data_IF_587725785494
#
_entry.id   IF_587725785494
#
_cell.length_a   1.000
_cell.length_b   1.000
_cell.length_c   1.000
_cell.angle_alpha   90.00
_cell.angle_beta   90.00
_cell.angle_gamma   90.00
#
_symmetry.space_group_name_H-M   'P 1'
#
loop_
_entity.id
_entity.type
_entity.pdbx_description
1 polymer ?
#
# COMPACT_ATOMS: atom_id res chain seq x y z
N UNK A 1 91.77 44.41 69.40
CA UNK A 1 91.69 44.56 67.75
C UNK A 1 92.06 42.84 67.33
N UNK A 2 91.26 42.25 67.09
CA UNK A 2 90.15 42.55 65.65
C UNK A 2 89.26 41.67 65.41
N UNK A 3 87.92 41.59 65.74
CA UNK A 3 86.78 40.69 65.15
C UNK A 3 86.72 40.81 63.78
N UNK A 4 86.77 39.61 63.18
CA UNK A 4 86.32 39.55 62.03
C UNK A 4 85.11 38.70 61.85
N UNK A 5 84.33 39.20 61.17
CA UNK A 5 83.18 38.72 60.47
C UNK A 5 83.33 38.06 59.43
N UNK A 6 82.80 36.83 59.29
CA UNK A 6 82.49 36.04 58.02
C UNK A 6 81.21 35.81 57.51
N UNK A 7 80.80 36.17 56.86
CA UNK A 7 79.51 36.43 56.08
C UNK A 7 79.45 34.79 54.86
N UNK A 8 78.97 33.79 54.81
CA UNK A 8 79.22 32.59 53.65
C UNK A 8 78.47 31.88 54.04
N UNK A 9 77.46 31.56 53.24
CA UNK A 9 76.71 30.41 52.21
C UNK A 9 74.92 30.49 52.66
N UNK A 10 74.38 30.56 51.78
CA UNK A 10 73.39 30.37 51.58
C UNK A 10 72.97 30.18 50.14
N UNK A 11 73.77 28.83 49.79
CA UNK A 11 73.59 28.13 48.67
C UNK A 11 73.03 26.53 48.56
N UNK A 12 72.97 26.08 50.08
CA UNK A 12 72.18 24.52 49.56
C UNK A 12 70.91 24.75 49.49
N UNK A 13 70.60 25.40 50.70
CA UNK A 13 69.02 25.09 50.91
C UNK A 13 68.10 25.42 49.40
N UNK A 14 68.71 26.34 48.55
CA UNK A 14 67.58 26.75 47.63
C UNK A 14 68.04 25.83 46.54
N UNK A 15 68.85 24.89 46.47
CA UNK A 15 68.68 23.65 45.37
C UNK A 15 67.90 22.76 46.01
N UNK A 16 68.19 21.98 46.82
CA UNK A 16 66.94 21.36 47.61
C UNK A 16 65.79 21.47 47.24
N UNK A 17 65.13 23.07 48.03
CA UNK A 17 63.99 23.62 47.93
C UNK A 17 63.74 23.79 46.17
N UNK A 18 64.43 24.10 45.54
CA UNK A 18 64.04 24.02 43.92
C UNK A 18 63.90 22.77 43.51
N UNK A 19 64.51 21.17 43.69
CA UNK A 19 64.64 20.19 43.55
C UNK A 19 63.27 20.10 43.83
N UNK A 20 62.89 19.70 45.28
CA UNK A 20 61.43 19.85 45.69
C UNK A 20 60.32 20.15 44.73
N UNK A 21 60.41 21.38 44.57
CA UNK A 21 59.91 22.28 43.88
C UNK A 21 59.31 21.86 42.18
N UNK A 22 60.34 21.60 42.08
CA UNK A 22 60.56 21.32 40.14
C UNK A 22 59.58 19.48 40.41
N UNK A 23 59.88 18.33 41.40
CA UNK A 23 59.43 17.19 41.36
C UNK A 23 57.89 17.55 41.92
N UNK A 24 57.48 18.30 42.75
CA UNK A 24 55.79 18.72 42.28
C UNK A 24 55.29 19.16 41.68
N UNK A 25 56.09 20.05 40.91
CA UNK A 25 55.67 20.98 39.40
C UNK A 25 55.61 19.66 38.51
N UNK A 26 56.21 18.72 38.14
CA UNK A 26 56.41 17.89 37.80
C UNK A 26 55.51 16.76 37.51
N UNK A 27 55.14 15.88 38.41
CA UNK A 27 54.31 15.35 39.25
C UNK A 27 52.74 15.75 38.94
N UNK A 28 52.37 17.26 39.48
CA UNK A 28 51.47 17.63 39.25
C UNK A 28 51.05 18.01 38.01
N UNK A 29 52.20 18.37 36.62
CA UNK A 29 51.74 18.04 35.58
C UNK A 29 51.18 17.16 35.06
N UNK A 30 52.10 16.19 35.30
CA UNK A 30 51.80 14.84 34.88
C UNK A 30 50.53 14.20 35.38
N UNK A 31 50.38 14.36 36.47
CA UNK A 31 48.66 14.27 37.03
C UNK A 31 47.55 15.15 36.13
N UNK A 32 47.85 16.02 36.44
CA UNK A 32 46.79 16.73 35.63
C UNK A 32 46.72 16.39 33.88
N UNK A 33 47.89 16.00 33.29
CA UNK A 33 48.02 15.70 32.23
C UNK A 33 47.41 14.49 31.70
N UNK A 34 47.53 13.05 32.74
CA UNK A 34 46.59 11.94 32.62
C UNK A 34 45.05 12.41 32.78
N UNK A 35 44.56 12.97 33.68
CA UNK A 35 43.32 13.58 33.97
C UNK A 35 42.77 14.16 32.64
N UNK A 36 43.18 15.09 32.08
CA UNK A 36 43.00 16.09 30.83
C UNK A 36 42.54 14.23 29.65
N UNK A 37 43.94 13.76 29.55
CA UNK A 37 44.07 12.87 28.43
C UNK A 37 42.88 11.68 28.82
N UNK A 38 42.51 10.92 30.02
CA UNK A 38 41.21 10.47 30.14
C UNK A 38 40.34 11.08 30.15
N UNK A 39 40.12 12.51 30.62
CA UNK A 39 38.66 13.30 30.06
C UNK A 39 38.30 13.39 28.51
N UNK A 40 39.21 13.35 27.73
CA UNK A 40 39.82 13.96 26.30
C UNK A 40 39.20 12.50 25.52
N UNK A 41 39.80 11.31 26.48
CA UNK A 41 39.46 9.56 26.07
C UNK A 41 37.90 9.71 26.09
N UNK A 42 37.42 9.92 27.67
CA UNK A 42 35.80 9.49 27.63
C UNK A 42 35.16 10.35 26.45
N UNK A 43 35.47 11.67 26.30
CA UNK A 43 34.97 12.74 26.03
C UNK A 43 34.38 12.39 23.97
N UNK A 44 36.11 12.11 23.80
CA UNK A 44 35.89 11.82 22.40
C UNK A 44 35.04 9.83 21.99
N UNK A 45 35.15 9.31 22.90
CA UNK A 45 34.08 8.18 23.06
C UNK A 45 32.81 8.43 22.75
N UNK A 46 32.25 9.28 24.00
CA UNK A 46 31.07 9.20 24.12
C UNK A 46 30.31 10.63 22.83
N UNK A 47 31.62 11.60 22.35
CA UNK A 47 31.05 11.99 21.01
C UNK A 47 31.20 11.32 19.99
N UNK A 48 31.69 10.23 19.86
CA UNK A 48 32.01 9.85 17.89
C UNK A 48 30.88 8.21 18.45
N UNK A 49 30.53 7.89 19.90
CA UNK A 49 29.38 7.09 19.77
C UNK A 49 27.83 7.75 19.77
N UNK A 50 27.99 8.81 19.82
CA UNK A 50 26.44 10.39 20.17
C UNK A 50 27.13 10.69 18.37
N UNK A 51 27.78 10.89 17.60
CA UNK A 51 27.46 11.18 16.34
C UNK A 51 27.33 9.64 15.50
N UNK A 52 27.92 8.85 15.40
CA UNK A 52 27.55 7.69 15.08
C UNK A 52 25.97 7.45 15.05
N UNK A 53 25.62 7.02 16.36
CA UNK A 53 24.27 6.85 16.76
C UNK A 53 23.32 8.67 16.39
N UNK A 54 23.53 9.55 15.69
CA UNK A 54 23.00 10.81 15.28
C UNK A 54 23.06 10.14 13.71
N UNK A 55 24.03 10.04 13.14
CA UNK A 55 24.10 9.40 11.73
C UNK A 55 23.31 8.19 11.35
N UNK A 56 22.92 7.02 12.12
CA UNK A 56 22.18 5.63 12.14
C UNK A 56 20.46 6.48 12.38
N UNK A 57 20.75 7.66 12.97
CA UNK A 57 18.93 8.02 13.26
C UNK A 57 18.53 8.93 11.95
N UNK A 58 19.57 9.33 11.16
CA UNK A 58 19.28 10.52 9.91
C UNK A 58 19.17 9.25 8.89
N UNK A 59 19.93 8.30 8.86
CA UNK A 59 19.36 7.31 7.97
C UNK A 59 18.44 6.65 8.03
N UNK A 60 18.11 6.14 8.99
CA UNK A 60 17.06 5.45 9.84
C UNK A 60 15.47 6.28 9.29
N UNK A 61 15.72 7.46 9.11
CA UNK A 61 14.68 8.61 9.07
C UNK A 61 13.28 8.37 8.45
N UNK A 62 13.43 7.32 6.96
CA UNK A 62 12.50 7.54 6.20
C UNK A 62 12.64 6.44 5.18
N UNK A 63 13.20 5.59 5.62
CA UNK A 63 13.61 3.80 4.84
C UNK A 63 12.82 2.72 5.18
N UNK A 64 12.20 2.95 6.49
CA UNK A 64 10.78 1.41 6.35
C UNK A 64 10.02 2.43 5.27
N UNK A 65 9.20 0.92 4.48
CA UNK A 65 8.07 1.36 3.40
C UNK A 65 7.26 0.27 2.93
N UNK A 66 5.84 1.10 3.43
CA UNK A 66 5.00 -0.02 3.18
C UNK A 66 4.79 -0.82 1.54
N UNK A 67 4.85 -2.11 0.90
CA UNK A 67 4.72 -3.01 0.10
C UNK A 67 3.59 -2.88 -0.37
N UNK A 68 2.73 -3.58 0.94
CA UNK A 68 1.60 -4.51 0.91
C UNK A 68 0.77 -4.12 2.09
N UNK A 69 -0.57 -4.09 2.10
CA UNK A 69 -1.61 -4.03 3.72
C UNK A 69 -2.80 -4.60 3.42
N UNK A 70 -2.69 -5.71 3.44
CA UNK A 70 -3.95 -6.53 3.63
C UNK A 70 -4.53 -6.87 4.80
N UNK A 71 -5.82 -5.79 5.01
CA UNK A 71 -6.04 -5.59 6.52
C UNK A 71 -7.85 -6.45 6.52
N UNK A 72 -8.24 -7.74 6.85
CA UNK A 72 -9.46 -8.17 6.18
C UNK A 72 -9.95 -8.32 8.05
N UNK A 73 -10.93 -8.91 8.66
CA UNK A 73 -12.11 -8.96 9.64
C UNK A 73 -11.21 -10.73 10.42
N UNK A 74 -10.50 -11.24 9.32
CA UNK A 74 -9.87 -12.57 9.35
C UNK A 74 -8.36 -13.01 9.42
N UNK A 75 -7.74 -12.33 8.23
CA UNK A 75 -6.66 -12.17 8.17
C UNK A 75 -6.00 -10.59 7.73
N UNK A 76 -4.88 -10.53 8.53
CA UNK A 76 -3.86 -9.64 8.74
C UNK A 76 -2.93 -9.60 8.66
N UNK A 77 -2.36 -8.98 6.96
CA UNK A 77 -0.87 -9.10 6.73
C UNK A 77 -0.42 -7.69 5.91
N UNK A 78 0.88 -7.10 6.53
CA UNK A 78 1.44 -6.35 6.14
C UNK A 78 3.02 -6.96 5.77
N UNK A 79 2.63 -6.37 4.38
CA UNK A 79 4.87 -6.64 3.58
C UNK A 79 5.42 -5.31 4.25
N UNK A 80 6.24 -5.09 4.86
CA UNK A 80 7.30 -3.78 4.39
C UNK A 80 8.66 -3.85 4.27
N UNK A 81 9.13 -3.11 3.72
CA UNK A 81 10.40 -3.21 2.73
C UNK A 81 11.35 -2.25 3.79
N UNK A 82 12.23 -3.15 4.50
CA UNK A 82 13.85 -1.87 4.73
C UNK A 82 14.90 -1.56 3.30
N UNK A 83 14.47 0.11 3.20
CA UNK A 83 14.95 0.64 2.22
C UNK A 83 16.13 1.10 2.59
N UNK A 84 16.66 1.14 3.83
CA UNK A 84 17.61 1.36 4.20
C UNK A 84 18.90 0.69 4.03
N UNK A 85 20.04 1.45 4.50
CA UNK A 85 21.75 0.44 4.27
C UNK A 85 22.01 0.19 5.72
N UNK A 86 21.01 0.02 6.56
CA UNK A 86 21.57 -0.81 7.85
C UNK A 86 19.96 -1.77 8.38
N UNK A 87 20.48 -2.67 9.02
CA UNK A 87 19.74 -3.36 9.62
C UNK A 87 18.21 -2.91 11.14
N UNK A 88 17.11 -2.62 10.34
CA UNK A 88 16.34 -2.12 11.39
C UNK A 88 15.22 -3.14 11.57
N UNK A 89 15.13 -2.76 13.15
CA UNK A 89 14.29 -3.39 14.08
C UNK A 89 12.91 -2.87 14.10
N UNK A 90 11.82 -3.95 13.69
CA UNK A 90 10.25 -3.06 14.05
C UNK A 90 9.75 -3.35 15.01
N UNK A 91 9.38 -2.39 16.20
CA UNK A 91 8.95 -2.53 17.48
C UNK A 91 7.83 -2.44 18.40
N UNK A 92 7.12 -1.93 17.19
CA UNK A 92 5.50 -1.45 17.38
C UNK A 92 4.53 -1.42 16.53
N UNK A 93 3.62 -1.89 16.19
CA UNK A 93 2.42 -1.36 15.32
C UNK A 93 0.90 -1.01 15.95
N UNK A 94 0.44 0.28 15.13
CA UNK A 94 -0.19 1.14 16.16
C UNK A 94 -1.36 0.85 14.60
N UNK A 95 -2.52 1.28 15.25
CA UNK A 95 -3.85 1.90 14.10
C UNK A 95 -4.21 2.85 15.03
N UNK A 96 -4.61 3.97 14.24
CA UNK A 96 -4.93 5.15 14.31
C UNK A 96 -5.69 5.85 13.63
N UNK A 97 -6.79 6.66 14.38
CA UNK A 97 -7.64 7.12 13.35
C UNK A 97 -7.27 8.55 12.57
N UNK A 98 -7.74 8.80 11.40
CA UNK A 98 -7.13 10.22 10.49
C UNK A 98 -6.66 11.25 11.42
N UNK A 99 -7.46 11.24 12.80
CA UNK A 99 -6.97 12.51 13.73
C UNK A 99 -6.01 12.20 14.72
N UNK A 100 -5.41 11.27 14.74
CA UNK A 100 -4.34 10.51 15.03
C UNK A 100 -4.21 10.07 16.59
N UNK A 101 -5.64 9.55 16.90
CA UNK A 101 -5.66 8.89 18.05
C UNK A 101 -5.96 7.41 17.87
N UNK A 102 -4.88 6.94 18.59
CA UNK A 102 -4.67 5.56 18.70
C UNK A 102 -6.18 4.56 18.99
N UNK A 103 -6.18 3.58 18.60
CA UNK A 103 -7.12 2.73 18.08
C UNK A 103 -7.14 1.27 19.04
N UNK A 104 -5.55 0.48 18.10
CA UNK A 104 -5.68 -0.56 18.50
C UNK A 104 -3.88 -0.42 18.65
N UNK A 105 -3.13 -1.38 19.16
CA UNK A 105 -1.65 -1.85 19.01
C UNK A 105 -0.96 -2.94 19.22
N UNK A 106 0.31 -3.57 18.92
CA UNK A 106 0.80 -4.43 19.25
C UNK A 106 2.41 -4.27 19.59
N UNK A 107 2.95 -4.39 20.48
CA UNK A 107 2.48 -5.06 21.53
C UNK A 107 1.12 -3.73 22.11
N UNK A 108 0.30 -4.55 23.04
CA UNK A 108 -1.06 -3.62 23.49
C UNK A 108 -0.41 -2.29 24.56
N UNK A 109 0.80 -2.51 25.13
CA UNK A 109 1.57 -1.44 25.99
C UNK A 109 3.18 -1.63 25.60
N UNK A 110 4.07 -0.81 25.44
CA UNK A 110 5.25 -0.88 25.45
C UNK A 110 5.79 -0.90 24.29
N UNK A 111 6.89 -1.50 24.06
CA UNK A 111 7.60 -1.52 22.91
C UNK A 111 8.37 -3.11 22.68
N UNK A 112 8.38 -3.83 21.87
CA UNK A 112 9.11 -5.55 21.53
C UNK A 112 9.63 -5.53 20.03
N UNK A 113 10.90 -6.39 20.42
CA UNK A 113 10.89 -6.94 18.77
C UNK A 113 10.37 -7.86 18.11
N UNK A 114 9.45 -6.86 17.10
CA UNK A 114 8.18 -8.10 16.76
C UNK A 114 9.51 -8.83 15.61
N UNK A 115 10.54 -8.24 14.72
CA UNK A 115 11.25 -8.65 13.35
C UNK A 115 12.32 -7.44 13.08
N UNK A 116 13.31 -8.46 12.49
CA UNK A 116 14.37 -7.73 11.69
C UNK A 116 14.13 -7.74 10.56
N UNK A 117 14.77 -6.34 10.01
CA UNK A 117 14.25 -6.41 8.21
C UNK A 117 15.97 -5.94 8.06
N UNK A 118 16.69 -6.54 6.77
CA UNK A 118 17.52 -6.84 6.56
C UNK A 118 17.66 -5.01 5.69
N UNK A 119 18.57 -4.57 5.17
CA UNK A 119 18.77 -4.08 4.28
C UNK A 119 18.04 -4.26 2.66
N UNK A 120 17.24 -3.72 2.07
CA UNK A 120 16.50 -3.66 0.83
C UNK A 120 15.80 -5.36 0.98
N UNK A 121 15.37 -5.96 1.75
CA UNK A 121 14.62 -7.39 2.38
C UNK A 121 13.47 -6.68 2.61
N UNK A 122 12.56 -7.46 2.27
CA UNK A 122 11.21 -7.25 3.08
C UNK A 122 10.85 -8.36 3.86
N UNK A 123 9.59 -7.87 4.61
CA UNK A 123 9.48 -8.45 6.27
C UNK A 123 7.53 -8.72 5.98
N UNK A 124 7.38 -10.16 5.62
CA UNK A 124 5.40 -10.36 5.85
C UNK A 124 5.48 -9.95 7.52
N UNK A 125 4.30 -9.16 8.14
CA UNK A 125 3.93 -9.56 9.35
C UNK A 125 2.31 -9.97 9.17
N UNK A 126 2.27 -10.94 10.11
CA UNK A 126 1.12 -11.64 10.13
C UNK A 126 0.06 -10.84 11.51
N UNK A 127 -0.87 -11.67 11.05
CA UNK A 127 -2.09 -11.81 11.84
C UNK A 127 -1.75 -12.07 13.97
N UNK A 128 -0.39 -12.30 14.14
CA UNK A 128 -0.35 -12.44 15.34
C UNK A 128 0.48 -11.36 15.51
N UNK A 129 0.83 -10.65 14.95
CA UNK A 129 1.62 -9.08 15.40
C UNK A 129 0.84 -7.68 14.88
N UNK A 130 -0.01 -7.91 13.74
CA UNK A 130 -1.41 -6.96 13.24
C UNK A 130 -1.86 -6.73 14.33
N UNK A 131 -2.44 -5.55 14.82
CA UNK A 131 -3.65 -5.72 16.34
C UNK A 131 -4.13 -5.81 15.54
N UNK A 132 -5.77 -6.15 15.82
CA UNK A 132 -7.13 -6.01 15.50
C UNK A 132 -7.98 -4.62 15.80
N UNK A 133 -8.37 -4.27 15.06
CA UNK A 133 -9.32 -3.21 15.90
C UNK A 133 -10.73 -3.36 15.88
N UNK A 134 -11.20 -3.98 17.03
CA UNK A 134 -12.35 -4.04 17.60
C UNK A 134 -13.47 -3.06 18.02
N UNK A 135 -12.66 -1.95 18.27
CA UNK A 135 -13.20 -0.58 18.07
C UNK A 135 -13.68 0.51 17.20
N UNK A 136 -13.23 0.13 16.13
CA UNK A 136 -13.37 0.35 14.53
C UNK A 136 -14.53 0.78 14.06
N UNK A 137 -15.42 1.38 13.45
CA UNK A 137 -16.21 1.16 12.76
C UNK A 137 -16.13 0.73 11.28
N UNK A 138 -17.02 0.11 10.68
CA UNK A 138 -17.06 -0.65 9.42
C UNK A 138 -16.69 0.81 8.32
N UNK A 139 -15.78 0.61 7.48
CA UNK A 139 -15.46 1.62 6.58
C UNK A 139 -14.73 3.10 6.85
N UNK A 140 -14.10 2.69 8.12
CA UNK A 140 -13.40 3.87 8.84
C UNK A 140 -12.30 3.77 7.85
N UNK A 141 -12.24 5.05 7.63
CA UNK A 141 -10.47 5.38 6.83
C UNK A 141 -9.60 5.37 8.26
N UNK A 142 -8.58 4.54 8.06
CA UNK A 142 -7.63 4.41 9.12
C UNK A 142 -6.15 4.74 8.87
N UNK A 143 -5.30 4.82 9.88
CA UNK A 143 -3.86 4.50 9.46
C UNK A 143 -2.67 3.42 10.13
N UNK A 144 -2.29 2.88 9.25
CA UNK A 144 -1.02 1.53 9.88
C UNK A 144 -0.05 2.17 9.93
N UNK A 145 0.65 2.44 11.65
CA UNK A 145 1.84 3.41 12.11
C UNK A 145 2.71 1.77 12.23
N UNK A 146 3.97 2.04 11.66
CA UNK A 146 4.63 1.22 12.51
C UNK A 146 6.13 1.61 12.82
N UNK A 147 6.04 1.60 14.10
CA UNK A 147 7.72 1.76 15.00
C UNK A 147 8.61 1.13 14.65
N UNK A 148 9.57 1.44 13.84
CA UNK A 148 11.09 0.74 13.75
C UNK A 148 11.96 1.83 14.54
N UNK A 149 13.49 0.97 14.80
CA UNK A 149 14.88 2.00 15.04
C UNK A 149 15.71 0.60 14.15
N UNK A 150 17.12 1.22 14.03
CA UNK A 150 18.32 0.65 13.63
C UNK A 150 18.46 -0.42 14.42
N UNK A 151 18.60 -1.20 14.05
CA UNK A 151 18.90 -3.34 15.18
C UNK A 151 20.04 -2.60 16.00
N UNK A 152 21.19 -2.17 15.97
CA UNK A 152 22.21 -1.44 16.62
C UNK A 152 21.91 -1.17 17.96
N UNK A 153 20.62 -0.24 17.53
CA UNK A 153 20.25 0.73 18.76
C UNK A 153 18.95 0.06 19.62
N UNK A 154 18.33 -0.87 19.36
CA UNK A 154 17.19 -1.31 20.23
C UNK A 154 17.97 -1.98 20.69
N UNK A 155 17.25 -1.87 22.50
CA UNK A 155 17.90 -2.49 23.62
C UNK A 155 16.88 -3.40 23.88
N UNK A 156 16.83 -4.67 23.40
CA UNK A 156 15.77 -6.15 23.83
C UNK A 156 15.52 -5.90 25.41
N UNK A 157 16.56 -5.68 26.30
CA UNK A 157 16.37 -6.12 27.75
C UNK A 157 15.81 -5.01 28.17
N UNK A 158 15.58 -3.25 27.58
CA UNK A 158 15.03 -2.49 28.10
C UNK A 158 14.52 -1.37 26.60
N UNK A 159 13.35 -2.32 26.24
CA UNK A 159 13.24 -1.42 25.29
C UNK A 159 12.66 0.34 25.22
N UNK A 160 11.98 0.40 26.27
CA UNK A 160 11.49 2.17 26.40
C UNK A 160 12.57 2.43 26.47
N UNK A 161 14.33 2.40 26.60
CA UNK A 161 15.25 3.21 26.99
C UNK A 161 15.64 3.59 25.18
N UNK A 162 15.04 3.08 24.05
CA UNK A 162 15.24 3.61 22.74
C UNK A 162 13.94 4.12 22.59
N UNK A 163 13.18 4.25 23.25
CA UNK A 163 11.69 4.90 22.32
C UNK A 163 12.09 6.32 21.70
N UNK A 164 12.83 7.23 22.03
CA UNK A 164 13.15 8.56 21.87
C UNK A 164 14.11 8.38 20.70
N UNK A 165 14.69 7.16 19.76
CA UNK A 165 15.19 6.80 18.61
C UNK A 165 14.51 6.55 17.87
N UNK A 166 13.35 5.52 18.72
CA UNK A 166 12.00 5.01 17.51
C UNK A 166 11.53 5.88 16.30
N UNK A 167 11.68 5.90 15.01
CA UNK A 167 10.72 6.22 13.76
C UNK A 167 9.47 5.81 13.63
N UNK A 168 8.46 6.26 12.98
CA UNK A 168 7.45 5.87 12.21
C UNK A 168 7.25 5.84 11.07
N UNK A 169 6.19 4.63 10.44
CA UNK A 169 5.74 5.43 9.01
C UNK A 169 4.65 4.99 8.67
N UNK A 170 3.53 5.88 8.01
CA UNK A 170 2.00 5.55 8.33
C UNK A 170 1.57 4.96 6.74
N UNK A 171 1.03 4.43 6.45
CA UNK A 171 -0.17 4.00 5.63
C UNK A 171 -1.61 4.14 6.13
N UNK A 172 -2.30 4.58 4.83
CA UNK A 172 -3.52 4.75 4.69
C UNK A 172 -4.29 3.21 4.35
N UNK A 173 -5.41 2.78 4.90
CA UNK A 173 -6.38 1.67 4.57
C UNK A 173 -7.56 2.05 5.22
N UNK A 174 -8.73 1.39 4.65
CA UNK A 174 -9.86 1.23 5.24
C UNK A 174 -10.23 0.07 6.01
N UNK A 175 -11.06 0.41 7.16
CA UNK A 175 -11.22 -0.69 8.28
C UNK A 175 -12.28 -1.79 7.71
N UNK A 176 -12.24 -3.00 7.55
CA UNK A 176 -13.24 -4.15 6.97
C UNK A 176 -14.23 -4.32 7.18
N UNK A 177 -15.02 -4.63 7.55
CA UNK A 177 -16.56 -4.47 8.09
C UNK A 177 -16.64 -5.45 9.14
N UNK A 178 -16.94 -5.05 10.37
CA UNK A 178 -16.93 -6.01 11.48
C UNK A 178 -17.94 -7.37 11.36
N UNK A 179 -17.49 -8.33 10.81
CA UNK A 179 -18.56 -9.38 11.09
C UNK A 179 -18.44 -9.92 9.59
N UNK A 180 -18.06 -9.61 8.68
CA UNK A 180 -18.01 -9.91 6.99
C UNK A 180 -16.84 -11.29 7.37
N UNK A 181 -17.25 -12.54 7.24
CA UNK A 181 -16.16 -13.14 6.62
C UNK A 181 -16.14 -12.82 5.04
N UNK A 182 -15.02 -13.08 4.41
CA UNK A 182 -15.17 -13.03 3.16
C UNK A 182 -16.19 -13.17 2.45
N UNK A 183 -16.97 -12.48 1.68
CA UNK A 183 -18.26 -12.67 1.21
C UNK A 183 -18.59 -13.67 -0.04
N UNK A 184 -17.41 -14.04 -0.26
CA UNK A 184 -16.95 -15.09 -1.30
C UNK A 184 -15.55 -16.16 -0.55
N UNK A 185 -16.11 -17.60 -0.84
CA UNK A 185 -14.81 -18.08 -0.84
C UNK A 185 -13.55 -18.27 -1.92
N UNK A 186 -12.71 -17.89 -1.41
CA UNK A 186 -11.59 -18.34 -2.87
C UNK A 186 -11.53 -19.59 -2.82
N UNK A 187 -12.49 -20.39 -4.48
CA UNK A 187 -11.90 -21.53 -4.87
C UNK A 187 -10.24 -21.91 -4.82
N UNK A 188 -10.35 -23.10 -5.85
CA UNK A 188 -8.61 -23.79 -5.54
C UNK A 188 -8.06 -22.54 -6.78
N UNK A 189 -8.79 -22.52 -7.77
CA UNK A 189 -8.12 -22.00 -9.20
C UNK A 189 -8.87 -20.89 -9.38
N UNK A 190 -8.65 -20.26 -9.75
CA UNK A 190 -9.40 -18.87 -10.07
C UNK A 190 -8.92 -17.40 -10.75
N UNK A 191 -9.23 -16.77 -11.59
CA UNK A 191 -8.75 -15.71 -12.04
C UNK A 191 -9.58 -14.56 -12.21
N UNK A 192 -9.15 -13.64 -11.60
CA UNK A 192 -9.82 -11.99 -11.90
C UNK A 192 -9.82 -11.74 -13.26
N UNK A 193 -10.97 -10.86 -13.11
CA UNK A 193 -11.17 -10.09 -14.40
C UNK A 193 -11.51 -8.57 -13.64
N UNK A 194 -10.56 -7.51 -14.35
CA UNK A 194 -11.01 -6.15 -14.02
C UNK A 194 -10.92 -4.50 -14.99
N UNK A 195 -10.85 -5.89 -16.63
CA UNK A 195 -11.26 -4.88 -17.19
C UNK A 195 -12.27 -5.56 -18.70
N UNK A 196 -13.33 -5.17 -18.90
CA UNK A 196 -14.41 -5.46 -19.81
C UNK A 196 -14.77 -4.48 -20.64
N UNK A 197 -14.64 -4.29 -22.09
CA UNK A 197 -14.27 -3.71 -23.29
C UNK A 197 -14.81 -4.10 -24.54
N UNK A 198 -16.18 -3.82 -24.71
CA UNK A 198 -17.28 -4.33 -25.75
C UNK A 198 -16.99 -3.76 -26.21
N UNK A 199 -15.99 -3.38 -27.75
CA UNK A 199 -15.77 -2.40 -28.94
C UNK A 199 -16.66 -2.09 -28.95
N UNK A 200 -17.68 -0.53 -29.50
CA UNK A 200 -18.59 -0.25 -29.74
C UNK A 200 -18.68 1.08 -30.68
N UNK A 201 -19.34 0.96 -31.61
CA UNK A 201 -19.56 2.11 -31.87
C UNK A 201 -20.40 3.30 -31.12
N UNK A 202 -19.85 4.60 -30.97
CA UNK A 202 -19.74 5.80 -29.80
C UNK A 202 -21.44 6.20 -30.45
N UNK A 203 -22.06 6.08 -31.55
CA UNK A 203 -23.30 6.90 -31.50
C UNK A 203 -24.41 6.03 -31.49
N UNK A 204 -24.07 4.15 -31.26
CA UNK A 204 -25.70 3.52 -31.25
C UNK A 204 -25.13 2.49 -30.33
N UNK A 205 -23.53 2.43 -29.56
CA UNK A 205 -23.51 1.01 -28.93
C UNK A 205 -24.02 -0.19 -29.33
N UNK A 206 -23.61 -0.23 -30.71
CA UNK A 206 -23.60 -1.76 -31.19
C UNK A 206 -22.10 -2.11 -31.63
N UNK A 207 -21.84 -3.53 -31.32
CA UNK A 207 -20.65 -3.76 -31.80
C UNK A 207 -20.49 -3.74 -33.01
N UNK A 208 -19.40 -3.04 -33.66
CA UNK A 208 -18.75 -3.04 -35.10
C UNK A 208 -18.76 -4.76 -35.88
N UNK A 209 -19.10 -4.87 -37.24
CA UNK A 209 -18.79 -6.30 -37.69
C UNK A 209 -17.59 -6.13 -37.83
N UNK A 210 -17.13 -7.53 -38.59
CA UNK A 210 -15.54 -7.49 -38.60
C UNK A 210 -14.54 -6.69 -39.60
N UNK A 211 -13.87 -6.41 -39.41
CA UNK A 211 -12.48 -7.50 -38.18
C UNK A 211 -12.53 -6.69 -36.84
N UNK A 212 -13.36 -6.12 -36.37
CA UNK A 212 -13.62 -4.80 -35.61
C UNK A 212 -14.58 -5.88 -34.47
N UNK A 213 -14.87 -6.74 -34.52
CA UNK A 213 -15.93 -7.31 -33.51
C UNK A 213 -15.31 -7.76 -32.50
N UNK A 214 -14.68 -7.22 -31.54
CA UNK A 214 -14.08 -7.63 -30.53
C UNK A 214 -14.44 -6.98 -29.28
N UNK A 215 -14.08 -8.16 -28.17
CA UNK A 215 -14.46 -7.74 -26.67
C UNK A 215 -12.84 -8.10 -26.17
N UNK A 216 -12.80 -7.15 -25.46
CA UNK A 216 -11.14 -6.98 -24.78
C UNK A 216 -11.29 -7.35 -23.33
N UNK A 217 -10.81 -7.83 -22.84
CA UNK A 217 -10.85 -8.73 -21.41
C UNK A 217 -9.10 -8.28 -20.41
N UNK A 218 -8.79 -8.14 -19.79
CA UNK A 218 -7.97 -8.33 -18.83
C UNK A 218 -7.88 -9.02 -17.55
N UNK A 219 -7.16 -9.88 -17.49
CA UNK A 219 -6.80 -11.22 -16.07
C UNK A 219 -5.45 -10.60 -15.25
N UNK A 220 -5.55 -9.55 -14.84
CA UNK A 220 -4.31 -9.48 -13.79
C UNK A 220 -4.31 -10.02 -12.48
N UNK A 221 -4.58 -11.07 -12.04
CA UNK A 221 -4.60 -11.67 -11.17
C UNK A 221 -5.39 -13.10 -11.22
N UNK A 222 -4.72 -14.70 -10.59
CA UNK A 222 -5.05 -16.12 -11.19
C UNK A 222 -4.34 -16.60 -9.71
N UNK A 223 -4.74 -17.62 -9.31
CA UNK A 223 -4.17 -18.13 -8.22
C UNK A 223 -2.62 -19.29 -8.38
N UNK A 224 -2.31 -19.09 -9.67
CA UNK A 224 -1.17 -19.40 -10.60
C UNK A 224 -1.35 -19.17 -11.79
N UNK A 225 0.02 -19.01 -12.25
CA UNK A 225 0.75 -18.74 -13.13
C UNK A 225 1.04 -19.60 -14.48
N UNK A 226 -0.10 -19.19 -15.69
CA UNK A 226 -0.24 -20.61 -16.72
C UNK A 226 -0.87 -20.05 -17.82
N UNK A 227 -1.97 -20.89 -18.51
CA UNK A 227 -2.62 -20.64 -19.63
C UNK A 227 -4.20 -21.32 -19.50
N UNK A 228 -5.03 -20.37 -19.70
CA UNK A 228 -6.36 -21.16 -19.89
C UNK A 228 -7.30 -20.47 -21.10
N UNK A 229 -8.00 -21.99 -21.11
CA UNK A 229 -8.80 -21.71 -22.21
C UNK A 229 -10.28 -20.83 -21.57
N UNK A 230 -10.72 -19.43 -22.42
CA UNK A 230 -11.72 -18.58 -21.48
C UNK A 230 -12.47 -18.52 -22.83
N UNK A 231 -14.08 -18.60 -22.23
CA UNK A 231 -15.18 -18.76 -23.45
C UNK A 231 -16.10 -17.12 -22.94
N UNK A 232 -15.75 -16.35 -23.71
CA UNK A 232 -17.27 -14.92 -23.93
C UNK A 232 -18.17 -15.43 -24.30
N UNK A 233 -19.21 -15.20 -23.38
CA UNK A 233 -20.66 -15.26 -23.90
C UNK A 233 -21.67 -13.81 -24.06
N UNK A 234 -21.45 -12.85 -25.29
CA UNK A 234 -22.23 -11.57 -24.87
C UNK A 234 -23.86 -12.31 -25.20
N UNK A 235 -24.75 -11.76 -24.68
CA UNK A 235 -26.21 -11.51 -24.57
C UNK A 235 -26.65 -10.07 -24.97
N UNK A 236 -27.38 -10.06 -25.72
CA UNK A 236 -28.08 -8.80 -26.00
C UNK A 236 -29.46 -8.54 -25.22
N UNK A 237 -30.06 -7.58 -25.47
CA UNK A 237 -31.31 -7.26 -24.62
C UNK A 237 -32.58 -7.96 -25.06
N UNK A 238 -32.22 -8.44 -26.10
CA UNK A 238 -33.36 -9.73 -26.68
C UNK A 238 -33.33 -11.03 -26.43
N UNK A 239 -32.34 -10.93 -25.82
CA UNK A 239 -31.92 -12.50 -25.16
C UNK A 239 -31.19 -13.66 -26.29
N UNK A 240 -30.47 -12.76 -27.55
CA UNK A 240 -29.53 -13.49 -28.51
C UNK A 240 -28.21 -13.43 -27.55
N UNK A 241 -27.62 -14.03 -28.08
CA UNK A 241 -26.31 -14.64 -27.57
C UNK A 241 -25.37 -15.54 -28.60
N UNK A 242 -23.78 -14.23 -28.62
CA UNK A 242 -22.67 -14.71 -29.35
C UNK A 242 -21.74 -15.85 -28.49
N UNK A 243 -20.67 -15.74 -28.84
CA UNK A 243 -19.50 -16.52 -28.13
C UNK A 243 -18.45 -16.38 -29.17
N UNK A 244 -17.11 -16.51 -27.96
CA UNK A 244 -15.70 -16.61 -28.72
C UNK A 244 -14.94 -16.92 -27.66
N UNK A 245 -13.94 -18.16 -28.14
CA UNK A 245 -13.13 -18.68 -27.37
C UNK A 245 -11.61 -18.40 -27.48
N UNK A 246 -10.93 -18.20 -26.64
CA UNK A 246 -9.65 -18.01 -26.73
C UNK A 246 -8.49 -18.39 -25.74
N UNK A 247 -7.41 -18.75 -26.01
CA UNK A 247 -6.84 -19.29 -24.98
C UNK A 247 -5.35 -18.26 -24.24
N UNK A 248 -5.58 -17.94 -23.43
CA UNK A 248 -5.37 -16.15 -22.80
C UNK A 248 -3.93 -16.57 -21.14
N UNK A 249 -3.34 -15.97 -21.21
CA UNK A 249 -2.76 -16.16 -20.17
C UNK A 249 -3.38 -16.22 -18.41
N UNK A 250 -3.61 -17.23 -17.75
CA UNK A 250 -3.96 -16.62 -16.39
C UNK A 250 -3.35 -15.38 -15.92
N UNK A 251 -2.23 -14.83 -15.71
CA UNK A 251 -2.01 -13.17 -15.43
C UNK A 251 -1.65 -12.69 -16.60
N UNK A 252 -1.55 -11.52 -16.71
CA UNK A 252 -1.86 -10.86 -17.98
C UNK A 252 -2.44 -9.46 -17.62
N UNK A 253 -1.53 -8.23 -17.64
CA UNK A 253 -1.77 -6.52 -17.58
C UNK A 253 -2.22 -6.04 -19.42
N UNK A 254 -1.79 -7.19 -20.05
CA UNK A 254 -2.42 -6.78 -21.32
C UNK A 254 -3.83 -7.19 -21.89
N UNK A 255 -4.58 -6.36 -22.59
CA UNK A 255 -6.14 -6.57 -22.99
C UNK A 255 -5.61 -7.80 -24.19
N UNK A 256 -6.69 -8.92 -23.43
CA UNK A 256 -7.15 -10.07 -24.93
C UNK A 256 -7.77 -9.82 -25.55
N UNK A 257 -8.16 -9.86 -27.05
CA UNK A 257 -9.11 -9.84 -27.64
C UNK A 257 -10.10 -11.03 -27.76
N UNK A 258 -10.95 -11.18 -27.46
CA UNK A 258 -11.70 -12.30 -28.44
C UNK A 258 -12.73 -11.59 -29.35
N UNK A 259 -12.60 -12.43 -30.53
CA UNK A 259 -13.51 -12.10 -31.60
C UNK A 259 -14.36 -13.12 -31.89
N UNK A 260 -15.70 -12.85 -31.83
CA UNK A 260 -16.90 -14.06 -31.97
C UNK A 260 -18.25 -13.15 -32.89
N UNK A 261 -19.01 -14.30 -32.87
CA UNK A 261 -20.21 -14.11 -33.18
C UNK A 261 -21.40 -12.77 -32.69
N UNK A 262 -20.77 -11.69 -32.45
CA UNK A 262 -21.60 -10.71 -31.61
C UNK A 262 -21.48 -9.27 -32.12
N UNK A 263 -21.00 -9.32 -33.36
CA UNK A 263 -21.45 -8.41 -34.98
C UNK A 263 -23.14 -7.69 -34.36
N UNK A 264 -22.92 -6.50 -34.57
CA UNK A 264 -24.55 -5.62 -34.36
C UNK A 264 -24.83 -5.58 -33.32
N UNK A 265 -24.69 -6.76 -32.30
CA UNK A 265 -25.61 -6.43 -30.65
C UNK A 265 -25.09 -5.10 -30.13
N UNK A 266 -26.49 -4.80 -29.68
CA UNK A 266 -26.43 -3.56 -28.94
C UNK A 266 -26.39 -3.41 -27.78
N UNK A 267 -25.63 -2.15 -27.03
CA UNK A 267 -26.06 -2.21 -25.45
C UNK A 267 -27.67 -1.62 -25.08
N UNK A 268 -28.39 -2.21 -24.49
CA UNK A 268 -27.88 -2.91 -23.08
C UNK A 268 -27.44 -4.26 -23.51
N UNK A 269 -26.54 -4.64 -23.10
CA UNK A 269 -26.17 -6.11 -23.27
C UNK A 269 -24.80 -6.60 -21.69
N UNK A 270 -24.93 -7.88 -21.60
CA UNK A 270 -24.34 -8.64 -20.54
C UNK A 270 -23.38 -9.56 -21.57
N UNK A 271 -21.72 -9.24 -20.99
CA UNK A 271 -20.78 -10.25 -21.00
C UNK A 271 -21.05 -11.01 -20.19
N UNK A 272 -20.19 -12.27 -20.13
CA UNK A 272 -19.98 -13.25 -19.36
C UNK A 272 -18.34 -13.53 -19.71
N UNK A 273 -17.88 -14.18 -18.77
CA UNK A 273 -16.72 -14.88 -19.11
C UNK A 273 -16.15 -16.37 -17.94
N UNK A 274 -16.15 -17.00 -18.77
CA UNK A 274 -16.31 -18.51 -18.68
C UNK A 274 -14.76 -19.05 -18.76
N UNK A 275 -14.70 -19.70 -17.81
CA UNK A 275 -13.61 -21.03 -18.00
C UNK A 275 -13.83 -22.39 -17.85
N UNK A 276 -13.38 -23.58 -18.09
CA UNK A 276 -13.51 -24.73 -17.58
C UNK A 276 -13.29 -24.78 -16.73
N UNK A 277 -11.62 -24.62 -16.63
CA UNK A 277 -10.78 -25.14 -15.87
C UNK A 277 -10.27 -23.96 -14.59
N UNK A 278 -11.15 -22.78 -14.87
CA UNK A 278 -10.74 -21.96 -13.33
C UNK A 278 -11.96 -20.92 -13.18
N UNK A 279 -12.16 -20.70 -12.04
CA UNK A 279 -13.68 -20.24 -11.42
C UNK A 279 -12.87 -18.57 -11.67
N UNK A 280 -13.79 -18.05 -12.98
CA UNK A 280 -13.64 -16.99 -13.02
C UNK A 280 -14.30 -15.75 -11.98
N UNK A 281 -13.74 -15.15 -11.12
CA UNK A 281 -14.55 -13.92 -10.14
C UNK A 281 -15.58 -13.10 -10.82
N UNK A 282 -15.48 -12.28 -11.31
CA UNK A 282 -16.17 -11.20 -12.20
C UNK A 282 -16.52 -12.14 -13.42
N UNK A 283 -17.13 -12.54 -12.99
CA UNK A 283 -17.59 -13.30 -14.00
C UNK A 283 -19.16 -12.77 -15.25
N UNK A 284 -19.36 -11.50 -14.24
CA UNK A 284 -21.03 -11.43 -15.17
C UNK A 284 -20.74 -10.28 -15.62
N UNK A 285 -20.80 -8.74 -16.53
CA UNK A 285 -20.38 -7.44 -16.69
C UNK A 285 -21.62 -6.62 -17.34
N UNK A 286 -22.54 -6.34 -16.65
CA UNK A 286 -23.91 -5.81 -17.49
C UNK A 286 -23.64 -4.09 -18.02
N UNK A 287 -23.97 -3.51 -19.34
CA UNK A 287 -23.27 -2.59 -19.80
C UNK A 287 -24.58 -2.30 -20.25
N UNK A 288 -25.25 -1.30 -19.53
CA UNK A 288 -26.11 -0.36 -19.58
C UNK A 288 -26.31 0.63 -20.44
N UNK A 289 -27.83 1.40 -21.16
CA UNK A 289 -27.41 2.66 -22.34
C UNK A 289 -28.35 2.80 -22.42
N UNK A 290 -28.76 3.83 -23.20
CA UNK A 290 -29.83 4.67 -23.53
C UNK A 290 -30.17 4.28 -25.50
N UNK A 291 -30.43 3.74 -26.04
CA UNK A 291 -30.63 3.53 -27.50
C UNK A 291 -30.46 4.73 -28.44
N UNK A 292 -28.91 4.61 -29.12
CA UNK A 292 -28.98 6.26 -29.99
C UNK A 292 -28.50 7.42 -29.12
N UNK A 293 -28.26 7.27 -27.95
CA UNK A 293 -28.38 8.64 -26.70
C UNK A 293 -26.78 8.18 -26.21
N UNK A 294 -26.79 7.37 -25.27
CA UNK A 294 -25.34 7.30 -24.29
C UNK A 294 -25.46 5.76 -24.02
N UNK A 295 -24.08 5.17 -23.65
CA UNK A 295 -23.78 3.66 -23.32
C UNK A 295 -22.58 3.69 -22.75
N UNK A 296 -22.42 2.81 -22.27
CA UNK A 296 -21.18 1.98 -21.52
C UNK A 296 -20.74 1.20 -22.38
N UNK A 297 -19.47 1.46 -22.38
CA UNK A 297 -18.83 1.13 -23.86
C UNK A 297 -17.60 0.21 -23.58
N UNK A 298 -17.21 0.93 -22.02
CA UNK A 298 -15.82 -0.26 -21.54
C UNK A 298 -15.60 0.12 -19.88
N UNK A 299 -15.37 -1.03 -19.12
CA UNK A 299 -15.73 -1.17 -17.45
C UNK A 299 -14.35 -1.30 -17.10
N UNK A 300 -13.65 -0.82 -16.34
CA UNK A 300 -12.38 -0.79 -15.54
C UNK A 300 -12.95 -0.89 -13.73
N UNK A 301 -12.09 -1.76 -13.63
CA UNK A 301 -11.93 -2.06 -11.76
C UNK A 301 -10.51 -1.17 -11.44
N UNK A 302 -10.09 -0.19 -10.99
CA UNK A 302 -8.96 0.27 -10.85
C UNK A 302 -8.50 0.02 -9.34
N UNK A 303 -7.67 -1.37 -9.13
CA UNK A 303 -7.29 -1.50 -8.17
C UNK A 303 -6.03 -1.22 -7.40
N UNK A 304 -6.19 -1.41 -6.04
CA UNK A 304 -4.58 -0.65 -5.03
C UNK A 304 -3.89 -1.96 -5.34
N UNK A 305 -2.25 -2.09 -4.73
CA UNK A 305 -1.39 -3.20 -4.49
C UNK A 305 -2.22 -4.08 -3.75
N UNK A 306 -3.48 -4.05 -3.02
CA UNK A 306 -3.89 -4.55 -1.86
C UNK A 306 -5.28 -5.81 -2.69
N UNK A 307 -4.95 -4.99 -4.18
CA UNK A 307 -5.92 -5.87 -4.73
C UNK A 307 -7.84 -5.17 -4.18
N UNK A 308 -7.64 -3.90 -3.41
CA UNK A 308 -9.01 -3.13 -3.39
C UNK A 308 -9.11 -2.56 -4.22
N UNK A 309 -10.65 -2.76 -5.10
CA UNK A 309 -11.55 -1.46 -6.29
C UNK A 309 -11.53 -0.27 -5.10
N UNK A 310 -10.93 0.89 -5.46
CA UNK A 310 -11.36 2.59 -4.80
C UNK A 310 -11.62 3.32 -6.25
N UNK A 311 -11.82 2.90 -7.44
CA UNK A 311 -12.41 3.97 -8.54
C UNK A 311 -13.34 2.90 -9.88
N UNK A 312 -14.37 2.82 -10.31
CA UNK A 312 -14.72 2.09 -11.39
C UNK A 312 -14.02 3.32 -12.55
N UNK A 313 -14.17 2.95 -13.23
CA UNK A 313 -13.87 4.01 -14.66
C UNK A 313 -14.62 3.16 -15.74
N UNK A 314 -15.93 4.24 -16.01
CA UNK A 314 -16.91 3.64 -17.25
C UNK A 314 -16.30 4.67 -18.46
N UNK A 315 -16.07 3.92 -19.19
CA UNK A 315 -15.89 4.74 -20.75
C UNK A 315 -17.35 4.69 -21.48
N UNK A 316 -17.70 5.39 -21.72
CA UNK A 316 -18.95 6.09 -22.21
C UNK A 316 -18.83 6.13 -23.81
N UNK A 317 -19.89 5.82 -24.56
CA UNK A 317 -19.99 5.77 -25.72
C UNK A 317 -21.52 7.16 -25.71
N UNK A 318 -20.90 8.03 -26.95
CA UNK A 318 -22.24 8.92 -26.49
C UNK A 318 -22.51 9.85 -28.21
N UNK A 319 -23.68 9.78 -28.63
CA UNK A 319 -23.94 10.55 -29.81
C UNK A 319 -23.93 12.27 -29.92
N UNK A 320 -23.26 12.31 -30.56
CA UNK A 320 -22.06 13.51 -30.56
C UNK A 320 -23.32 14.68 -30.90
N UNK A 321 -24.35 14.23 -31.92
CA UNK A 321 -25.20 15.33 -32.61
C UNK A 321 -26.64 15.84 -31.26
N UNK A 322 -26.31 14.83 -30.58
CA UNK A 322 -27.60 14.60 -29.44
C UNK A 322 -26.82 15.44 -27.77
N UNK A 323 -25.82 15.07 -27.66
CA UNK A 323 -25.04 15.22 -26.31
C UNK A 323 -26.09 14.73 -24.75
N UNK A 324 -26.12 15.55 -23.48
CA UNK A 324 -26.99 15.24 -22.96
C UNK A 324 -26.25 15.37 -21.41
N UNK A 325 -27.44 15.33 -20.88
CA UNK A 325 -26.97 14.48 -18.92
C UNK A 325 -27.46 13.22 -19.05
N UNK A 326 -26.57 12.68 -18.52
CA UNK A 326 -26.97 11.51 -18.11
C UNK A 326 -26.10 11.23 -16.22
N UNK A 327 -27.03 10.05 -16.02
CA UNK A 327 -26.37 9.33 -14.81
C UNK A 327 -26.43 8.12 -14.88
N UNK A 328 -24.52 7.83 -14.77
CA UNK A 328 -23.62 6.54 -15.17
C UNK A 328 -24.10 6.15 -12.82
N UNK A 329 -24.98 4.83 -13.52
CA UNK A 329 -24.71 4.07 -12.24
C UNK A 329 -23.78 2.95 -11.83
N UNK A 330 -22.88 2.59 -11.02
CA UNK A 330 -21.97 1.70 -11.10
C UNK A 330 -22.83 0.78 -9.52
N UNK A 331 -22.83 -0.33 -9.98
CA UNK A 331 -23.17 -1.57 -8.67
C UNK A 331 -22.63 -3.12 -9.09
N UNK A 332 -22.45 -3.25 -7.91
CA UNK A 332 -21.57 -4.13 -7.51
C UNK A 332 -21.96 -5.46 -6.90
N UNK A 333 -21.76 -6.70 -7.43
CA UNK A 333 -22.51 -7.53 -6.44
C UNK A 333 -21.79 -8.74 -6.00
N UNK A 334 -21.71 -9.57 -4.94
CA UNK A 334 -20.84 -10.76 -4.51
C UNK A 334 -21.43 -11.64 -5.40
N UNK A 335 -20.66 -13.24 -4.76
CA UNK A 335 -21.35 -14.86 -5.02
C UNK A 335 -22.68 -15.21 -5.12
N UNK A 336 -23.61 -14.13 -3.93
CA UNK A 336 -24.66 -14.69 -3.18
C UNK A 336 -25.82 -13.70 -3.98
N UNK A 337 -25.56 -13.13 -5.19
CA UNK A 337 -26.05 -12.07 -5.53
C UNK A 337 -26.51 -11.13 -4.83
N UNK A 338 -26.23 -10.71 -3.55
CA UNK A 338 -26.05 -9.54 -2.64
C UNK A 338 -25.74 -8.53 -3.28
N UNK A 339 -25.92 -7.49 -3.38
CA UNK A 339 -25.45 -5.42 -3.56
C UNK A 339 -24.40 -5.48 -2.71
N UNK A 340 -23.34 -5.35 -2.97
CA UNK A 340 -22.04 -4.92 -2.36
C UNK A 340 -22.56 -3.12 -2.04
N UNK A 341 -22.32 -2.51 -3.31
CA UNK A 341 -22.16 -0.93 -2.93
C UNK A 341 -23.21 -0.89 -4.38
N UNK A 342 -24.18 0.55 -4.48
CA UNK A 342 -24.21 1.50 -5.49
C UNK A 342 -24.05 2.38 -5.36
N UNK A 343 -23.35 3.53 -6.40
CA UNK A 343 -23.03 4.46 -6.68
C UNK A 343 -23.10 5.27 -8.00
N UNK A 344 -23.87 6.46 -7.82
CA UNK A 344 -24.00 7.17 -9.21
C UNK A 344 -23.37 8.61 -9.62
N UNK A 345 -22.60 8.94 -10.64
CA UNK A 345 -22.43 9.68 -11.01
C UNK A 345 -23.30 10.66 -12.11
N UNK A 346 -23.77 12.09 -11.98
CA UNK A 346 -24.36 12.80 -13.19
C UNK A 346 -23.47 13.24 -13.70
N UNK A 347 -22.93 13.42 -15.17
CA UNK A 347 -22.20 13.93 -16.29
C UNK A 347 -23.16 14.91 -17.32
N UNK A 348 -22.37 15.44 -17.69
CA UNK A 348 -23.15 16.60 -18.75
C UNK A 348 -22.04 16.23 -20.32
N UNK A 349 -22.72 15.77 -21.12
CA UNK A 349 -21.80 16.00 -22.10
C UNK A 349 -22.44 17.05 -23.54
N UNK A 350 -21.71 17.65 -23.58
CA UNK A 350 -21.86 18.67 -24.76
C UNK A 350 -21.71 18.04 -26.54
N UNK A 351 -22.94 18.86 -26.76
CA UNK A 351 -23.04 18.71 -28.51
C UNK A 351 -21.70 18.12 -28.81
N UNK A 352 -21.18 17.54 -29.75
CA UNK A 352 -19.47 17.50 -30.87
C UNK A 352 -18.75 16.32 -29.84
N UNK A 353 -19.27 15.82 -28.83
CA UNK A 353 -18.28 15.15 -27.98
C UNK A 353 -19.22 13.39 -28.06
N UNK A 354 -18.56 12.53 -28.68
CA UNK A 354 -18.96 11.29 -28.72
C UNK A 354 -17.97 10.19 -27.89
N UNK A 355 -17.14 10.24 -27.08
CA UNK A 355 -16.85 9.56 -26.05
C UNK A 355 -15.94 10.50 -24.47
N UNK A 356 -16.56 9.77 -23.58
CA UNK A 356 -15.93 10.41 -21.88
C UNK A 356 -15.89 9.12 -21.28
N UNK A 357 -14.78 9.36 -20.22
CA UNK A 357 -14.26 8.47 -19.30
C UNK A 357 -14.98 8.99 -17.82
N UNK A 358 -15.43 8.09 -17.34
CA UNK A 358 -16.19 8.84 -15.95
C UNK A 358 -15.66 7.57 -14.80
N UNK A 359 -15.19 8.56 -13.87
CA UNK A 359 -14.34 8.06 -12.81
C UNK A 359 -15.33 7.77 -11.26
N UNK A 360 -15.71 6.61 -11.23
CA UNK A 360 -16.51 6.92 -10.06
C UNK A 360 -15.79 5.86 -8.65
N UNK A 361 -15.48 7.35 -7.81
CA UNK A 361 -15.16 6.70 -6.53
C UNK A 361 -15.71 5.56 -5.54
N UNK A 362 -15.18 4.55 -4.90
CA UNK A 362 -16.15 3.62 -4.07
C UNK A 362 -15.55 3.32 -2.99
N UNK A 363 -16.35 3.46 -1.83
CA UNK A 363 -15.15 2.49 -0.62
C UNK A 363 -14.69 1.50 -0.99
N UNK A 364 -13.22 1.17 -0.36
CA UNK A 364 -12.14 0.39 -0.42
C UNK A 364 -12.88 -1.39 -0.68
N UNK A 365 -13.03 -1.89 -1.51
CA UNK A 365 -13.59 -3.01 -2.10
C UNK A 365 -12.58 -4.44 -2.57
N UNK A 366 -12.60 -4.82 -1.91
CA UNK A 366 -11.53 -6.23 -2.16
C UNK A 366 -12.10 -7.21 -3.88
N UNK A 367 -11.19 -6.85 -4.82
CA UNK A 367 -11.80 -7.72 -6.11
C UNK A 367 -11.82 -8.79 -5.53
N UNK A 368 -11.75 -9.53 -4.53
CA UNK A 368 -12.34 -11.21 -4.58
C UNK A 368 -13.67 -11.41 -3.97
N UNK A 369 -14.21 -10.06 -3.78
CA UNK A 369 -15.39 -10.06 -3.18
C UNK A 369 -17.00 -9.92 -4.38
N UNK A 370 -16.11 -9.32 -5.60
CA UNK A 370 -16.81 -8.60 -6.89
C UNK A 370 -17.02 -9.68 -7.86
N UNK A 371 -18.72 -10.03 -8.19
CA UNK A 371 -18.72 -11.04 -9.04
C UNK A 371 -19.51 -10.86 -9.99
N UNK A 372 -20.64 -9.62 -9.84
CA UNK A 372 -20.68 -9.08 -10.68
C UNK A 372 -21.00 -7.75 -10.55
N UNK A 373 -20.41 -7.16 -12.08
CA UNK A 373 -20.57 -5.48 -12.21
C UNK A 373 -21.62 -5.11 -13.55
N UNK A 374 -22.53 -4.47 -12.94
CA UNK A 374 -23.76 -3.69 -13.56
C UNK A 374 -23.47 -2.45 -14.01
N UNK A 375 -23.21 -1.81 -14.76
CA UNK A 375 -23.48 0.09 -15.39
C UNK A 375 -24.70 -0.14 -15.50
N UNK A 376 -25.48 1.04 -14.88
CA UNK A 376 -26.74 1.75 -15.65
C UNK A 376 -26.22 2.94 -16.09
N UNK A 377 -26.85 3.49 -17.04
CA UNK A 377 -26.79 4.64 -18.14
C UNK A 377 -27.98 5.22 -18.26
N UNK A 378 -28.50 6.34 -17.75
CA UNK A 378 -29.97 7.05 -17.54
C UNK A 378 -29.82 8.67 -17.70
N UNK A 379 -30.78 9.28 -18.60
CA UNK A 379 -31.48 10.63 -18.46
C UNK A 379 -31.70 10.86 -17.11
N UNK A 380 -30.42 12.45 -16.90
CA UNK A 380 -30.30 12.95 -15.25
C UNK A 380 -31.54 14.30 -15.11
#
# INVERSE_FOLDING_TARGET
MTRRGRRFRRRGDTVIGAILLTALTVGAGVFILAVATGWLGVSLQSSTSEANRAVLLVKTSAQLNFERVFYTGVVRNVTVRNIADVPITITRIEIVSPSGVLKASYPASGFTRIGEVQPQQAIELDSGVVPACSSCTSFETLRMRIWYVASSLFDDANPMISVDEMRYVESVFVHPPVGAPARCPLPPNWMMVDVVDPVTYTDSGKIPPSPNNRVYVRFPFASSSGTATVDLQVVNATGEYGFATNTVPTISNVLQPFAGSFAGFQVPLTVRVLSADYTILQQEWVFGGIPGKAHASGVTLWSDANKNVNVVEVELGVNDVVGGNYRVTVTLYDCNGAQILSRSITVRIPVGIFTDSVFIDIPSTPLTDIKRVVIGVEEA
#
